data_IF_047910069727
#
_entry.id   IF_047910069727
#
_cell.length_a   1.000
_cell.length_b   1.000
_cell.length_c   1.000
_cell.angle_alpha   90.00
_cell.angle_beta   90.00
_cell.angle_gamma   90.00
#
_symmetry.space_group_name_H-M   'P 1'
#
loop_
_entity.id
_entity.type
_entity.pdbx_description
1 polymer ?
#
# COMPACT_ATOMS: atom_id res chain seq x y z
N UNK A 1 -13.39 -11.02 6.63
CA UNK A 1 -14.89 -10.19 6.70
C UNK A 1 -15.89 -10.83 6.47
N UNK A 2 -16.91 -11.29 6.99
CA UNK A 2 -18.15 -12.35 6.51
C UNK A 2 -19.28 -11.98 6.64
N UNK A 3 -20.11 -11.55 5.64
CA UNK A 3 -20.44 -9.99 6.01
C UNK A 3 -21.77 -9.26 4.72
N UNK A 4 -23.23 -9.90 4.87
CA UNK A 4 -24.21 -8.94 4.26
C UNK A 4 -25.40 -8.75 3.92
N UNK A 5 -25.42 -8.01 2.79
CA UNK A 5 -26.48 -7.01 2.80
C UNK A 5 -26.95 -7.37 1.78
N UNK A 6 -28.23 -7.70 1.27
CA UNK A 6 -29.28 -7.82 0.09
C UNK A 6 -28.72 -6.88 -0.74
N UNK A 7 -28.32 -7.04 -1.96
CA UNK A 7 -28.12 -6.02 -3.28
C UNK A 7 -29.42 -5.15 -3.27
N UNK A 8 -29.70 -4.20 -2.57
CA UNK A 8 -30.51 -3.01 -3.04
C UNK A 8 -29.69 -2.18 -4.20
N UNK A 9 -30.23 -1.88 -4.94
CA UNK A 9 -29.89 -1.33 -6.57
C UNK A 9 -29.23 0.32 -5.18
N UNK A 10 -28.78 0.98 -6.06
CA UNK A 10 -28.52 2.38 -5.40
C UNK A 10 -29.20 3.20 -5.99
N UNK A 11 -30.33 4.03 -5.19
CA UNK A 11 -31.47 5.57 -5.91
C UNK A 11 -31.13 6.10 -6.82
N UNK A 12 -30.01 6.34 -6.75
CA UNK A 12 -29.37 7.37 -8.03
C UNK A 12 -28.43 6.40 -8.98
N UNK A 13 -27.64 5.44 -8.63
CA UNK A 13 -26.81 5.07 -9.90
C UNK A 13 -26.81 3.62 -10.22
N UNK A 14 -26.92 3.80 -11.16
CA UNK A 14 -27.17 2.55 -12.32
C UNK A 14 -25.92 1.34 -12.00
N UNK A 15 -24.98 0.85 -11.56
CA UNK A 15 -23.95 0.79 -11.85
C UNK A 15 -23.68 1.01 -10.18
N UNK A 16 -23.77 -0.23 -9.01
CA UNK A 16 -23.42 -0.74 -7.69
C UNK A 16 -21.71 -0.55 -7.50
N UNK A 17 -21.05 0.18 -6.10
CA UNK A 17 -19.90 -0.21 -6.12
C UNK A 17 -19.33 -0.76 -5.27
N UNK A 18 -17.86 -1.07 -5.44
CA UNK A 18 -17.09 -1.92 -4.91
C UNK A 18 -17.31 -2.30 -2.91
N UNK A 19 -17.45 -3.43 -2.95
CA UNK A 19 -17.79 -3.85 -1.20
C UNK A 19 -17.35 -4.74 -0.51
N UNK A 20 -17.00 -3.89 0.38
CA UNK A 20 -16.36 -5.00 1.57
C UNK A 20 -17.56 -5.09 2.90
N UNK A 21 -17.87 -6.49 2.71
CA UNK A 21 -18.98 -6.18 3.64
C UNK A 21 -19.56 -6.22 4.66
N UNK A 22 -20.32 -6.18 5.43
CA UNK A 22 -20.43 -6.13 6.88
C UNK A 22 -21.50 -7.70 7.64
N UNK A 23 -21.28 -7.99 8.86
CA UNK A 23 -21.31 -9.10 9.23
C UNK A 23 -22.24 -10.07 8.75
N UNK A 24 -22.59 -11.19 8.00
CA UNK A 24 -23.39 -12.53 8.13
C UNK A 24 -23.01 -13.05 6.43
N UNK A 25 -22.37 -12.17 5.50
CA UNK A 25 -22.48 -12.55 3.61
C UNK A 25 -21.97 -13.58 3.49
N UNK A 26 -22.66 -14.20 2.39
CA UNK A 26 -21.45 -15.46 1.03
C UNK A 26 -20.31 -15.07 1.07
N UNK A 27 -20.25 -13.40 0.95
CA UNK A 27 -19.20 -12.82 0.20
C UNK A 27 -17.30 -12.65 1.25
N UNK A 28 -16.86 -13.09 1.43
CA UNK A 28 -15.14 -13.07 1.93
C UNK A 28 -14.47 -12.54 0.80
N UNK A 29 -13.60 -11.61 0.98
CA UNK A 29 -12.20 -11.44 0.45
C UNK A 29 -10.97 -11.38 0.93
N UNK A 30 -9.93 -11.86 0.49
CA UNK A 30 -8.51 -12.44 0.83
C UNK A 30 -7.79 -11.35 -0.18
N UNK A 31 -6.98 -10.79 0.79
CA UNK A 31 -6.33 -9.79 0.04
C UNK A 31 -4.77 -10.04 1.14
N UNK A 32 -3.50 -10.30 -0.32
CA UNK A 32 -2.42 -10.39 -0.02
C UNK A 32 -1.82 -8.94 0.41
N UNK A 33 -0.74 -8.59 1.59
CA UNK A 33 -0.29 -7.43 1.80
C UNK A 33 1.48 -7.69 0.80
N UNK A 34 1.94 -6.14 0.59
CA UNK A 34 3.01 -5.89 -0.67
C UNK A 34 4.06 -6.08 0.14
N UNK A 35 4.10 -4.88 1.37
CA UNK A 35 4.77 -4.78 2.79
C UNK A 35 3.96 -4.74 3.80
N UNK A 36 5.41 -4.82 4.62
CA UNK A 36 4.89 -4.51 6.17
C UNK A 36 6.13 -3.49 6.81
N UNK A 37 5.23 -2.98 7.87
CA UNK A 37 5.99 -1.88 8.62
C UNK A 37 5.56 -2.11 10.12
N UNK A 38 7.23 -2.68 10.80
CA UNK A 38 7.03 -2.71 12.23
C UNK A 38 7.80 -1.20 12.59
N UNK A 39 7.01 -0.40 14.00
CA UNK A 39 7.11 0.59 14.74
C UNK A 39 8.12 0.12 16.03
N UNK A 40 8.96 0.00 16.13
CA UNK A 40 9.37 -0.25 17.86
C UNK A 40 9.41 0.71 19.12
N UNK A 41 9.14 0.87 19.67
CA UNK A 41 9.28 2.19 20.29
C UNK A 41 10.37 1.65 21.50
N UNK A 42 11.72 2.15 21.32
CA UNK A 42 12.79 1.87 21.93
C UNK A 42 13.09 1.90 23.68
N UNK A 43 12.18 2.43 24.45
CA UNK A 43 11.89 3.16 25.63
C UNK A 43 11.28 1.93 26.35
N UNK A 44 10.12 1.62 25.67
CA UNK A 44 8.69 0.50 26.28
C UNK A 44 9.28 -0.85 25.55
N UNK A 45 9.76 -1.24 24.15
CA UNK A 45 10.06 -1.88 23.49
C UNK A 45 8.83 -2.98 22.96
N UNK A 46 7.67 -1.87 22.88
CA UNK A 46 6.11 -1.88 22.47
C UNK A 46 6.57 -2.26 20.80
N UNK A 47 5.90 -3.15 20.41
CA UNK A 47 5.96 -2.80 19.07
C UNK A 47 4.47 -2.71 18.18
N UNK A 48 4.59 -1.80 16.98
CA UNK A 48 3.09 -2.26 16.29
C UNK A 48 3.86 -2.55 14.81
N UNK A 49 3.19 -3.34 14.05
CA UNK A 49 3.24 -3.78 12.93
C UNK A 49 2.12 -3.30 11.71
N UNK A 50 2.02 -2.44 10.84
CA UNK A 50 1.15 -2.28 10.07
C UNK A 50 1.59 -2.95 8.52
N UNK A 51 0.88 -3.26 7.98
CA UNK A 51 0.74 -4.00 6.98
C UNK A 51 0.34 -3.20 5.33
N UNK A 52 0.94 -3.16 4.49
CA UNK A 52 0.22 -2.20 2.95
C UNK A 52 -0.12 -3.63 2.22
N UNK A 53 -1.61 -3.53 1.96
CA UNK A 53 -2.29 -4.53 1.38
C UNK A 53 -2.11 -4.20 -0.24
N UNK A 54 -1.73 -5.49 -0.54
CA UNK A 54 -1.94 -5.57 -2.42
C UNK A 54 -3.22 -4.56 -2.74
N UNK A 55 -2.90 -4.17 -4.36
CA UNK A 55 -3.78 -3.17 -4.61
C UNK A 55 -4.94 -4.08 -5.23
N UNK A 56 -6.16 -3.22 -5.11
CA UNK A 56 -7.22 -3.48 -5.76
C UNK A 56 -8.09 -2.48 -6.80
N UNK A 57 -8.69 -2.29 -7.26
CA UNK A 57 -9.16 -1.61 -8.44
C UNK A 57 -10.66 -0.92 -8.58
N UNK A 58 -11.14 -0.32 -8.60
CA UNK A 58 -12.84 -0.04 -8.69
C UNK A 58 -13.52 -1.29 -9.95
N UNK A 59 -14.48 -2.52 -8.85
CA UNK A 59 -14.79 -3.04 -9.71
C UNK A 59 -16.08 -3.62 -9.21
N UNK A 60 -16.70 -4.16 -10.38
CA UNK A 60 -18.08 -5.48 -9.49
C UNK A 60 -17.18 -6.59 -9.27
N UNK A 61 -17.98 -6.40 -7.53
CA UNK A 61 -17.62 -7.94 -7.22
C UNK A 61 -18.40 -8.99 -7.53
N UNK A 62 -17.95 -10.11 -7.88
CA UNK A 62 -18.39 -11.40 -8.29
C UNK A 62 -19.13 -11.26 -9.64
N UNK A 63 -18.64 -10.48 -10.37
CA UNK A 63 -19.51 -10.11 -11.90
C UNK A 63 -18.91 -11.16 -12.86
N UNK A 64 -19.62 -11.79 -13.92
CA UNK A 64 -19.48 -12.60 -14.87
C UNK A 64 -18.77 -12.31 -15.93
N UNK A 65 -19.25 -10.71 -16.53
CA UNK A 65 -18.30 -9.69 -17.55
C UNK A 65 -18.28 -8.11 -17.14
N UNK A 66 -18.09 -7.56 -17.73
CA UNK A 66 -18.12 -6.15 -17.34
C UNK A 66 -17.04 -6.12 -15.73
N UNK A 67 -16.52 -6.69 -15.54
CA UNK A 67 -16.17 -6.66 -14.11
C UNK A 67 -15.68 -4.84 -13.98
N UNK A 68 -14.54 -4.37 -14.44
CA UNK A 68 -14.14 -3.16 -14.41
C UNK A 68 -15.11 -1.69 -14.46
N UNK A 69 -14.93 -0.72 -14.00
CA UNK A 69 -15.69 0.47 -14.07
C UNK A 69 -14.88 2.07 -14.38
N UNK A 70 -15.27 2.57 -15.02
CA UNK A 70 -14.62 3.78 -15.16
C UNK A 70 -15.12 5.19 -14.56
N UNK A 71 -14.89 5.87 -13.93
CA UNK A 71 -13.15 5.98 -13.61
C UNK A 71 -13.04 4.39 -12.61
N UNK A 72 -11.56 3.88 -12.49
CA UNK A 72 -11.10 3.61 -11.60
C UNK A 72 -9.98 3.58 -11.02
N UNK A 73 -9.73 3.84 -9.96
CA UNK A 73 -8.06 4.12 -9.03
C UNK A 73 -7.43 2.83 -8.53
N UNK A 74 -6.48 2.98 -8.31
CA UNK A 74 -5.88 2.15 -7.15
C UNK A 74 -6.08 2.23 -5.64
N UNK A 75 -7.19 1.14 -5.03
CA UNK A 75 -7.27 1.03 -3.48
C UNK A 75 -6.49 0.52 -3.03
N UNK A 76 -5.58 1.58 -1.98
CA UNK A 76 -4.78 0.80 -1.16
C UNK A 76 -5.42 1.07 0.13
N UNK A 77 -4.89 0.08 1.11
CA UNK A 77 -5.32 0.11 2.50
C UNK A 77 -4.12 -0.29 3.78
N UNK A 78 -3.31 0.33 4.55
CA UNK A 78 -2.78 -0.03 5.44
C UNK A 78 -3.37 -0.26 6.88
N UNK A 79 -3.33 -1.77 7.41
CA UNK A 79 -3.48 -1.77 8.68
C UNK A 79 -2.70 -2.53 9.55
N UNK A 80 -2.88 -2.10 10.84
CA UNK A 80 -2.12 -2.31 12.34
C UNK A 80 -3.19 -3.48 12.22
N UNK A 81 -2.89 -4.59 13.48
CA UNK A 81 -3.39 -5.57 14.07
C UNK A 81 -4.97 -5.82 14.95
N UNK A 82 -5.24 -4.03 14.82
CA UNK A 82 -6.54 -3.33 15.49
C UNK A 82 -6.34 -2.07 14.92
N UNK A 83 -5.78 -1.66 13.72
CA UNK A 83 -6.32 -0.33 13.31
C UNK A 83 -6.00 -0.71 11.84
N UNK A 84 -6.53 0.82 11.48
CA UNK A 84 -6.75 1.12 10.08
C UNK A 84 -5.36 2.66 9.84
N UNK A 85 -4.74 2.72 9.35
CA UNK A 85 -3.90 3.95 8.96
C UNK A 85 -4.33 4.57 7.73
N UNK A 86 -4.98 5.60 7.16
CA UNK A 86 -4.99 6.70 6.20
C UNK A 86 -3.17 6.50 5.31
N UNK A 87 -3.14 6.91 4.14
CA UNK A 87 -2.34 7.01 3.17
C UNK A 87 -2.18 8.40 3.33
N UNK A 88 -1.41 8.76 3.13
CA UNK A 88 -1.06 10.34 2.58
C UNK A 88 -1.43 10.90 1.35
N UNK A 89 -2.12 12.57 1.43
CA UNK A 89 -2.64 12.92 0.33
C UNK A 89 -1.70 14.33 -0.31
N UNK A 90 -0.73 14.34 1.12
CA UNK A 90 -0.01 15.44 1.05
C UNK A 90 1.51 15.29 1.23
N UNK A 91 2.14 16.33 0.72
CA UNK A 91 3.90 16.14 0.89
C UNK A 91 4.31 15.88 2.16
N UNK A 92 5.07 14.93 2.28
CA UNK A 92 5.34 14.75 3.76
C UNK A 92 6.36 15.84 4.56
N UNK A 93 6.36 17.49 4.54
CA UNK A 93 6.48 18.12 5.47
C UNK A 93 4.95 18.84 5.47
N UNK A 94 3.83 18.90 5.20
CA UNK A 94 2.82 19.12 4.75
C UNK A 94 2.13 18.09 5.85
N UNK A 95 1.22 18.76 7.15
CA UNK A 95 0.24 18.51 8.01
C UNK A 95 -1.27 18.08 7.32
N UNK A 96 -1.78 16.54 7.17
CA UNK A 96 -2.87 16.68 7.29
C UNK A 96 -3.70 15.84 7.90
N UNK A 97 -5.45 16.62 8.59
CA UNK A 97 -6.24 16.59 9.28
C UNK A 97 -6.41 14.98 9.12
N UNK A 98 -6.06 13.91 9.03
CA UNK A 98 -6.16 12.92 9.10
C UNK A 98 -5.97 11.81 10.26
N UNK A 99 -6.53 10.80 10.66
CA UNK A 99 -6.47 10.13 11.63
C UNK A 99 -6.41 8.72 11.93
N UNK A 100 -5.95 7.57 12.58
CA UNK A 100 -5.84 5.99 12.69
C UNK A 100 -7.39 5.85 13.30
N UNK A 101 -8.15 5.08 12.66
CA UNK A 101 -9.31 4.58 13.14
C UNK A 101 -9.00 2.48 13.41
N UNK A 102 -9.95 2.63 14.72
CA UNK A 102 -9.80 1.13 15.31
C UNK A 102 -10.49 0.36 14.21
N UNK A 103 -10.37 -0.86 13.58
CA UNK A 103 -10.73 -1.86 12.82
C UNK A 103 -12.05 -2.38 13.03
N UNK A 104 -12.63 -2.54 14.43
CA UNK A 104 -14.05 -2.77 15.07
C UNK A 104 -15.19 -1.98 15.01
N UNK A 105 -14.87 -0.82 14.42
CA UNK A 105 -15.78 0.43 14.12
C UNK A 105 -15.93 -0.03 12.47
N UNK A 106 -14.98 -0.39 11.62
CA UNK A 106 -14.67 -0.48 10.38
C UNK A 106 -15.33 -1.98 9.76
N UNK A 107 -14.99 -3.34 10.78
CA UNK A 107 -15.16 -4.26 10.54
C UNK A 107 -15.73 -5.25 11.24
N UNK A 108 -16.94 -5.90 11.02
CA UNK A 108 -16.92 -7.05 11.67
C UNK A 108 -16.24 -8.03 12.28
N UNK A 109 -15.63 -8.57 11.59
CA UNK A 109 -14.81 -9.48 11.38
C UNK A 109 -13.41 -9.71 10.98
N UNK A 110 -12.65 -9.63 10.87
CA UNK A 110 -10.89 -9.77 10.28
C UNK A 110 -10.06 -10.72 11.19
N UNK A 111 -9.13 -11.47 9.99
CA UNK A 111 -7.95 -12.51 10.61
C UNK A 111 -6.60 -11.77 9.69
N UNK A 112 -6.10 -12.04 10.41
CA UNK A 112 -4.79 -12.16 9.47
C UNK A 112 -3.65 -13.00 9.81
N UNK A 113 -3.40 -13.65 8.50
CA UNK A 113 -2.29 -14.62 8.50
C UNK A 113 -1.12 -14.38 7.92
N UNK A 114 0.05 -14.42 8.53
CA UNK A 114 1.24 -14.24 7.99
C UNK A 114 2.22 -15.73 8.05
N UNK A 115 2.63 -16.01 6.88
CA UNK A 115 3.52 -17.29 6.77
C UNK A 115 4.63 -17.03 6.33
N UNK A 116 5.99 -17.21 7.32
CA UNK A 116 7.34 -17.57 7.02
C UNK A 116 8.00 -18.35 6.22
N UNK A 117 9.04 -18.19 5.40
CA UNK A 117 9.90 -19.00 4.69
C UNK A 117 10.96 -19.98 5.68
N UNK A 118 10.78 -20.69 5.97
CA UNK A 118 12.45 -21.25 6.42
C UNK A 118 13.19 -21.03 5.74
N UNK A 119 14.49 -21.17 6.88
CA UNK A 119 15.48 -21.16 6.09
C UNK A 119 16.22 -20.19 4.99
N UNK A 120 15.53 -19.61 5.18
CA UNK A 120 16.44 -17.94 4.64
C UNK A 120 17.18 -17.10 4.96
N UNK A 121 18.13 -17.54 4.28
CA UNK A 121 19.52 -16.69 4.46
C UNK A 121 19.72 -15.66 3.96
N UNK A 122 20.81 -14.78 4.90
CA UNK A 122 20.78 -13.05 5.09
C UNK A 122 21.88 -13.59 3.63
N UNK A 123 21.80 -12.18 2.46
CA UNK A 123 22.97 -11.81 1.25
C UNK A 123 23.63 -10.25 2.15
N UNK A 124 24.98 -10.26 2.49
CA UNK A 124 25.40 -9.78 3.56
C UNK A 124 26.59 -8.75 2.21
N UNK A 125 26.68 -9.49 0.34
CA UNK A 125 27.36 -8.71 0.14
C UNK A 125 26.93 -8.52 -1.73
N UNK A 126 27.34 -7.98 -2.50
CA UNK A 126 27.04 -7.89 -3.79
C UNK A 126 27.30 -9.01 -4.59
N UNK A 127 28.17 -9.77 -4.80
CA UNK A 127 28.32 -10.95 -5.00
C UNK A 127 26.96 -12.19 -4.90
N UNK A 128 26.90 -12.52 -3.40
CA UNK A 128 26.30 -12.82 -2.84
C UNK A 128 24.23 -12.78 -3.18
N UNK A 129 24.09 -11.28 -3.24
CA UNK A 129 22.93 -10.40 -4.36
C UNK A 129 22.77 -11.37 -5.55
N UNK A 130 24.06 -10.76 -6.26
CA UNK A 130 24.27 -11.20 -7.83
C UNK A 130 23.84 -12.65 -8.02
N UNK A 131 24.39 -13.36 -7.38
CA UNK A 131 24.27 -14.88 -7.51
C UNK A 131 22.73 -15.73 -7.12
N UNK A 132 22.08 -14.54 -5.98
CA UNK A 132 21.03 -14.92 -5.66
C UNK A 132 19.77 -14.73 -6.72
N UNK A 133 20.38 -13.69 -7.25
CA UNK A 133 19.44 -13.09 -8.39
C UNK A 133 19.31 -13.95 -9.53
N UNK A 134 20.68 -14.33 -9.94
CA UNK A 134 20.77 -15.40 -11.25
C UNK A 134 20.48 -16.93 -10.83
N UNK A 135 19.93 -17.39 -10.10
CA UNK A 135 19.42 -18.55 -9.72
C UNK A 135 18.21 -18.49 -9.26
N UNK A 136 17.50 -17.48 -9.66
CA UNK A 136 16.02 -17.30 -9.26
C UNK A 136 15.26 -17.22 -8.42
N UNK A 137 16.59 -16.92 -7.24
CA UNK A 137 15.91 -17.13 -5.98
C UNK A 137 14.75 -16.42 -5.02
N UNK A 138 13.54 -16.56 -4.44
CA UNK A 138 12.96 -15.68 -3.89
C UNK A 138 13.68 -15.02 -2.44
N UNK A 139 13.62 -13.54 -2.72
CA UNK A 139 14.12 -12.82 -2.04
C UNK A 139 13.26 -11.70 -1.55
N UNK A 140 13.28 -11.03 0.18
CA UNK A 140 12.54 -9.68 0.29
C UNK A 140 13.99 -9.44 1.13
N UNK A 141 14.06 -8.23 0.99
CA UNK A 141 14.70 -7.02 1.86
C UNK A 141 14.01 -6.78 2.71
N UNK A 142 14.60 -6.75 3.90
CA UNK A 142 14.29 -5.98 5.59
C UNK A 142 15.42 -4.64 5.33
N UNK A 143 14.72 -3.68 5.62
CA UNK A 143 15.60 -2.23 6.03
C UNK A 143 14.91 -1.50 7.09
N UNK A 144 16.06 -0.89 8.18
CA UNK A 144 15.64 -0.65 9.52
C UNK A 144 15.99 0.77 9.61
N UNK A 145 15.81 1.54 9.70
CA UNK A 145 16.28 3.16 10.61
C UNK A 145 15.75 3.32 11.87
N UNK A 146 16.36 4.49 12.27
CA UNK A 146 16.53 4.79 13.75
C UNK A 146 15.80 6.51 13.80
N UNK A 147 15.11 6.47 14.17
CA UNK A 147 14.28 8.45 14.58
C UNK A 147 15.09 8.35 16.04
N UNK A 148 16.28 8.86 16.42
CA UNK A 148 16.73 9.19 17.76
C UNK A 148 15.95 10.57 18.56
N UNK A 149 15.27 11.41 17.89
CA UNK A 149 14.55 12.33 18.57
C UNK A 149 13.62 11.57 19.05
N UNK A 150 12.97 10.54 18.25
CA UNK A 150 11.56 9.84 18.94
C UNK A 150 11.71 8.96 19.65
N UNK A 151 12.46 8.47 19.87
CA UNK A 151 12.98 7.16 20.13
C UNK A 151 12.36 5.79 19.62
N UNK A 152 12.13 5.83 18.61
CA UNK A 152 11.48 4.81 17.56
C UNK A 152 12.35 4.28 16.61
N UNK A 153 12.00 3.08 16.45
CA UNK A 153 13.05 2.20 15.43
C UNK A 153 12.03 1.73 14.55
N UNK A 154 12.13 1.50 13.09
CA UNK A 154 11.20 1.56 12.23
C UNK A 154 12.10 0.61 11.16
N UNK A 155 11.24 -0.97 10.96
CA UNK A 155 11.69 -1.84 10.09
C UNK A 155 10.53 -2.17 9.18
N UNK A 156 10.99 -1.98 7.66
CA UNK A 156 10.65 -2.70 6.74
C UNK A 156 10.89 -3.60 6.23
N UNK A 157 9.81 -4.33 5.77
CA UNK A 157 10.16 -6.05 5.11
C UNK A 157 8.94 -5.45 3.69
N UNK A 158 9.90 -5.90 2.48
CA UNK A 158 9.87 -5.89 1.24
C UNK A 158 9.80 -7.60 0.10
N UNK A 159 9.14 -7.66 -0.78
CA UNK A 159 10.04 -8.65 -1.82
C UNK A 159 10.76 -7.95 -2.75
N UNK A 160 11.84 -7.91 -3.23
CA UNK A 160 12.52 -8.04 -3.95
C UNK A 160 12.18 -8.44 -5.65
N UNK A 161 11.34 -7.03 -5.71
CA UNK A 161 10.77 -7.84 -7.13
C UNK A 161 11.05 -6.93 -8.33
N UNK A 162 12.41 -6.14 -8.63
CA UNK A 162 12.82 -5.57 -9.35
C UNK A 162 14.48 -5.31 -8.98
N UNK A 163 15.63 -5.53 -9.21
CA UNK A 163 16.82 -5.47 -9.30
C UNK A 163 17.77 -5.46 -10.89
N UNK A 164 18.50 -4.65 -10.59
CA UNK A 164 19.52 -4.16 -11.78
C UNK A 164 20.94 -4.82 -10.98
N UNK A 165 21.58 -5.60 -12.33
CA UNK A 165 23.03 -6.05 -12.01
C UNK A 165 23.94 -5.62 -12.64
N UNK A 166 25.28 -5.54 -12.56
CA UNK A 166 26.42 -5.25 -13.20
C UNK A 166 27.53 -6.01 -12.44
N UNK A 167 27.48 -7.60 -13.17
CA UNK A 167 28.05 -8.43 -12.58
C UNK A 167 30.13 -7.94 -12.67
N UNK A 168 30.38 -7.62 -13.60
CA UNK A 168 31.84 -7.21 -13.65
C UNK A 168 32.19 -6.39 -12.46
N UNK A 169 31.92 -5.33 -11.99
CA UNK A 169 31.78 -4.47 -10.97
C UNK A 169 31.66 -4.96 -9.81
N UNK A 170 30.66 -5.99 -10.15
CA UNK A 170 30.09 -6.29 -8.31
C UNK A 170 28.85 -5.35 -7.94
N UNK A 171 27.96 -4.89 -8.49
CA UNK A 171 27.14 -4.12 -8.72
C UNK A 171 25.83 -4.64 -8.46
N UNK A 172 24.83 -4.15 -7.59
CA UNK A 172 23.53 -4.19 -7.95
C UNK A 172 22.31 -3.13 -7.25
N UNK A 173 21.60 -3.09 -8.32
CA UNK A 173 20.44 -1.75 -7.42
C UNK A 173 19.26 -2.72 -7.39
N UNK A 174 18.52 -2.39 -6.08
CA UNK A 174 17.59 -2.68 -5.81
C UNK A 174 16.57 -1.56 -5.89
N UNK A 175 15.15 -1.26 -6.75
CA UNK A 175 13.81 -0.34 -6.67
C UNK A 175 13.03 -1.06 -7.60
N UNK A 176 12.09 -1.35 -6.22
CA UNK A 176 10.99 -2.17 -5.89
C UNK A 176 9.79 -1.01 -5.14
N UNK A 177 8.68 -1.47 -4.89
CA UNK A 177 7.81 -1.24 -3.80
C UNK A 177 6.28 -1.79 -5.05
N UNK A 178 5.16 -1.22 -4.08
CA UNK A 178 5.36 -0.06 -2.98
C UNK A 178 5.59 -0.41 -1.58
N UNK A 179 6.29 0.43 -1.26
CA UNK A 179 6.46 0.38 1.08
C UNK A 179 5.52 0.88 1.39
N UNK A 180 4.60 1.07 2.58
CA UNK A 180 4.07 1.96 3.41
C UNK A 180 5.67 2.71 4.41
N UNK A 181 5.66 3.98 4.09
CA UNK A 181 6.46 4.66 5.18
C UNK A 181 5.85 5.39 6.53
N UNK A 182 5.98 5.19 7.58
CA UNK A 182 5.31 5.88 9.10
C UNK A 182 5.95 7.31 9.04
N UNK A 183 4.67 8.25 9.23
CA UNK A 183 4.55 9.72 8.98
C UNK A 183 4.84 9.66 10.36
N UNK A 184 6.63 10.10 10.70
CA UNK A 184 6.65 10.00 12.65
C UNK A 184 6.38 10.86 13.04
N UNK A 185 6.23 12.29 12.78
CA UNK A 185 5.84 13.26 13.43
C UNK A 185 3.95 13.37 14.05
N UNK A 186 3.61 12.32 13.47
CA UNK A 186 2.03 11.53 14.14
C UNK A 186 2.17 10.28 15.20
N UNK A 187 3.45 10.19 15.27
CA UNK A 187 3.55 8.95 16.23
C UNK A 187 3.57 9.42 17.55
N UNK A 188 2.93 8.69 18.29
CA UNK A 188 2.07 8.72 19.69
C UNK A 188 2.43 8.05 20.86
N UNK A 189 3.86 7.26 20.45
CA UNK A 189 4.24 6.07 21.34
C UNK A 189 4.23 5.05 21.29
N UNK A 190 2.80 4.51 20.22
CA UNK A 190 2.26 3.23 19.91
C UNK A 190 2.63 3.25 18.65
N UNK A 191 1.62 4.10 17.97
CA UNK A 191 1.29 4.15 16.37
C UNK A 191 1.43 5.50 15.40
N UNK A 192 1.53 5.81 14.14
CA UNK A 192 1.24 6.53 13.89
C UNK A 192 -0.10 6.91 12.75
N UNK A 193 -0.72 8.04 12.97
CA UNK A 193 -2.00 8.71 12.17
C UNK A 193 -1.52 8.33 10.67
N UNK A 194 -0.86 8.67 9.94
CA UNK A 194 -0.48 8.32 8.76
C UNK A 194 0.45 8.01 8.53
N UNK A 195 0.33 7.34 7.20
CA UNK A 195 1.58 6.61 6.42
C UNK A 195 1.55 7.68 5.04
N UNK A 196 2.65 7.30 4.26
CA UNK A 196 3.51 7.64 2.40
C UNK A 196 3.33 6.37 1.89
N UNK A 197 3.16 6.17 1.40
CA UNK A 197 3.26 5.40 0.08
C UNK A 197 4.59 5.64 -1.13
N UNK A 198 5.57 4.85 -1.16
CA UNK A 198 6.80 5.01 -1.64
C UNK A 198 7.65 3.66 -2.44
N UNK A 199 8.27 4.02 -3.50
CA UNK A 199 8.76 3.14 -3.88
C UNK A 199 10.49 3.14 -2.65
N UNK A 200 11.08 2.30 -3.20
CA UNK A 200 12.47 1.91 -2.42
C UNK A 200 13.22 1.83 -2.91
N UNK A 201 14.35 2.43 -2.99
CA UNK A 201 15.61 2.28 -4.18
C UNK A 201 16.93 2.13 -3.01
N UNK A 202 17.87 1.27 -3.09
CA UNK A 202 19.26 1.17 -2.83
C UNK A 202 20.02 -0.06 -3.20
N UNK A 203 21.32 0.29 -3.41
CA UNK A 203 22.50 -0.51 -4.05
C UNK A 203 23.74 -0.49 -3.06
N UNK A 204 22.98 -0.50 -1.80
CA UNK A 204 24.58 -1.06 -0.80
C UNK A 204 23.76 -1.37 0.10
N UNK A 205 23.95 -1.40 1.55
CA UNK A 205 23.58 -1.73 2.91
C UNK A 205 23.13 -1.21 4.14
N UNK A 206 24.13 0.14 3.86
CA UNK A 206 23.74 1.42 4.91
C UNK A 206 22.90 2.36 4.50
N UNK A 207 22.42 2.75 3.21
CA UNK A 207 21.23 3.57 2.55
C UNK A 207 20.48 3.15 2.26
N UNK A 208 19.40 4.39 1.76
CA UNK A 208 18.58 3.85 1.36
C UNK A 208 17.35 5.25 0.84
N UNK A 209 16.85 5.36 -0.34
CA UNK A 209 15.84 6.33 -0.32
C UNK A 209 14.41 5.79 -0.57
N UNK A 210 13.72 6.83 -0.59
CA UNK A 210 12.05 6.73 -0.43
C UNK A 210 11.59 7.18 -1.92
N UNK A 211 10.73 6.89 -2.91
CA UNK A 211 10.03 7.45 -3.67
C UNK A 211 8.80 7.94 -3.08
N UNK A 212 8.63 8.84 -2.74
CA UNK A 212 6.99 9.00 -2.60
C UNK A 212 6.12 9.43 -3.64
N UNK A 213 5.29 8.51 -3.38
CA UNK A 213 4.20 8.42 -4.42
C UNK A 213 2.81 9.26 -3.95
N UNK A 214 2.04 9.90 -4.17
CA UNK A 214 0.55 10.99 -3.95
C UNK A 214 -0.22 11.24 -5.20
N UNK A 215 -1.64 11.18 -5.31
CA UNK A 215 -2.37 11.77 -6.10
C UNK A 215 -2.25 13.16 -6.15
N UNK A 216 -2.14 13.67 -7.54
CA UNK A 216 -2.40 15.52 -7.49
C UNK A 216 -3.84 15.47 -8.60
N UNK A 217 -4.19 17.50 -8.34
CA UNK A 217 -5.10 17.64 -9.26
C UNK A 217 -4.89 17.85 -10.97
N UNK A 218 -4.72 17.24 -11.78
CA UNK A 218 -4.73 17.34 -13.06
C UNK A 218 -5.50 18.79 -13.64
N UNK A 219 -4.39 19.74 -14.39
CA UNK A 219 -5.39 21.03 -15.16
C UNK A 219 -6.43 20.44 -16.18
N UNK A 220 -6.83 21.43 -16.28
CA UNK A 220 -8.21 21.44 -16.57
C UNK A 220 -8.46 20.87 -17.99
N UNK A 221 -7.50 20.56 -18.93
CA UNK A 221 -6.73 20.67 -19.80
C UNK A 221 -6.55 19.13 -19.92
N UNK A 222 -6.18 18.67 -19.16
CA UNK A 222 -5.52 16.80 -18.56
C UNK A 222 -7.48 16.90 -18.16
N UNK A 223 -8.04 16.82 -17.23
CA UNK A 223 -8.89 16.57 -17.49
C UNK A 223 -10.55 16.52 -18.14
N UNK A 224 -9.95 16.95 -19.57
CA UNK A 224 -10.99 16.66 -20.62
C UNK A 224 -10.85 15.20 -21.08
N UNK A 225 -9.70 14.74 -20.90
CA UNK A 225 -9.08 13.44 -21.49
C UNK A 225 -9.22 12.45 -20.20
N UNK A 226 -8.49 12.43 -18.99
CA UNK A 226 -8.89 11.38 -18.00
C UNK A 226 -9.91 11.33 -17.86
N UNK A 227 -10.80 12.22 -17.74
CA UNK A 227 -12.46 11.98 -17.26
C UNK A 227 -13.42 11.41 -18.11
N UNK A 228 -12.66 11.36 -19.11
CA UNK A 228 -13.74 10.77 -20.54
C UNK A 228 -14.04 9.43 -20.20
N UNK A 229 -15.14 8.69 -20.20
CA UNK A 229 -15.21 7.73 -19.69
C UNK A 229 -14.84 7.08 -21.50
N UNK A 230 -14.20 5.33 -20.96
CA UNK A 230 -14.27 4.85 -21.96
C UNK A 230 -14.69 3.70 -20.96
N UNK A 231 -15.78 3.09 -21.75
CA UNK A 231 -16.13 1.80 -20.70
C UNK A 231 -17.53 1.99 -20.29
N UNK A 232 -17.59 1.88 -19.02
CA UNK A 232 -18.88 1.78 -18.32
C UNK A 232 -18.69 2.50 -17.09
N UNK A 233 -19.44 3.74 -17.35
CA UNK A 233 -19.46 4.61 -16.23
C UNK A 233 -20.01 4.58 -14.52
N UNK A 234 -19.05 4.29 -13.84
CA UNK A 234 -19.50 4.15 -12.68
C UNK A 234 -20.10 5.74 -11.98
N UNK A 235 -19.99 6.56 -12.45
CA UNK A 235 -21.42 7.48 -12.35
C UNK A 235 -22.45 7.49 -12.71
N UNK A 236 -22.60 6.70 -14.19
CA UNK A 236 -23.71 6.70 -14.40
C UNK A 236 -25.29 6.56 -13.76
N UNK A 237 -26.22 7.56 -13.99
CA UNK A 237 -27.22 7.38 -13.15
C UNK A 237 -28.75 6.81 -13.95
N UNK A 238 -29.38 6.12 -12.84
CA UNK A 238 -30.56 5.47 -13.52
C UNK A 238 -31.78 6.64 -14.23
N UNK A 239 -31.49 8.02 -13.49
CA UNK A 239 -32.50 9.01 -14.24
C UNK A 239 -31.51 9.93 -14.35
N UNK A 240 -31.03 10.45 -15.32
CA UNK A 240 -29.89 12.00 -15.46
C UNK A 240 -30.67 13.26 -14.72
N UNK A 241 -32.11 13.08 -14.30
CA UNK A 241 -32.72 14.59 -14.03
C UNK A 241 -32.83 13.95 -12.20
N UNK A 242 -32.53 12.81 -11.60
CA UNK A 242 -32.60 12.53 -10.22
C UNK A 242 -30.79 12.40 -10.11
N UNK A 243 -30.98 13.53 -9.26
CA UNK A 243 -29.31 13.80 -9.17
C UNK A 243 -29.00 13.46 -7.63
N UNK A 244 -28.00 12.73 -6.69
CA UNK A 244 -27.45 12.52 -5.78
C UNK A 244 -26.60 14.11 -5.04
N UNK A 245 -27.03 14.54 -4.44
CA UNK A 245 -26.77 15.77 -3.82
C UNK A 245 -25.01 15.68 -3.78
N UNK A 246 -24.01 16.74 -4.37
CA UNK A 246 -22.74 16.80 -4.77
C UNK A 246 -22.21 16.06 -5.94
N UNK A 247 -23.34 15.95 -7.41
CA UNK A 247 -23.39 14.91 -8.39
C UNK A 247 -22.54 16.26 -9.37
N UNK A 248 -21.17 15.66 -10.45
CA UNK A 248 -21.03 14.81 -10.15
C UNK A 248 -20.15 14.53 -9.41
N UNK A 249 -19.62 13.08 -8.48
CA UNK A 249 -18.53 13.54 -7.31
C UNK A 249 -17.44 13.43 -7.60
N UNK A 250 -16.06 13.70 -7.44
CA UNK A 250 -14.88 14.07 -8.04
C UNK A 250 -14.11 12.50 -8.52
N UNK A 251 -13.74 12.95 -9.74
CA UNK A 251 -13.05 11.44 -10.21
C UNK A 251 -11.27 10.92 -9.46
N UNK A 252 -11.36 9.94 -9.65
CA UNK A 252 -9.70 10.06 -9.00
C UNK A 252 -8.80 10.37 -9.75
N UNK A 253 -7.98 10.64 -8.97
CA UNK A 253 -6.80 11.57 -9.19
C UNK A 253 -5.45 10.90 -10.04
N UNK A 254 -4.85 11.66 -10.94
CA UNK A 254 -3.62 10.81 -11.10
C UNK A 254 -2.87 10.30 -10.10
N UNK A 255 -1.62 9.52 -9.96
CA UNK A 255 -0.79 9.14 -8.82
C UNK A 255 0.78 9.22 -9.61
N UNK A 256 1.64 10.63 -8.68
CA UNK A 256 2.69 10.54 -9.09
C UNK A 256 3.78 10.96 -8.23
N UNK A 257 5.28 10.08 -8.48
CA UNK A 257 6.24 10.48 -7.24
C UNK A 257 6.87 11.57 -7.45
N UNK A 258 6.71 12.83 -5.98
CA UNK A 258 7.04 13.92 -6.17
C UNK A 258 7.76 14.10 -4.99
N UNK A 259 8.32 13.25 -4.03
CA UNK A 259 9.72 13.57 -3.33
C UNK A 259 10.35 12.62 -3.07
N UNK A 260 11.44 12.31 -2.89
CA UNK A 260 12.65 11.24 -2.33
C UNK A 260 13.23 11.68 -0.78
N UNK A 261 12.92 10.70 0.07
CA UNK A 261 13.42 10.41 1.32
C UNK A 261 14.83 9.92 1.53
N UNK A 262 15.74 10.17 1.86
CA UNK A 262 17.22 9.48 1.64
C UNK A 262 16.86 9.55 3.25
N UNK A 263 17.89 8.07 3.95
CA UNK A 263 17.92 7.53 4.91
C UNK A 263 19.10 6.83 4.91
N UNK A 264 20.01 7.44 6.44
CA UNK A 264 20.92 5.68 6.76
C UNK A 264 20.36 4.81 7.13
N UNK A 265 20.38 3.78 6.83
CA UNK A 265 19.41 2.42 7.64
C UNK A 265 20.27 1.26 7.09
N UNK A 266 20.07 0.33 7.99
CA UNK A 266 20.61 -0.93 7.60
C UNK A 266 19.74 -2.22 7.00
N UNK A 267 20.01 -2.51 5.84
CA UNK A 267 19.37 -3.19 4.81
C UNK A 267 20.13 -4.53 4.98
N UNK A 268 18.90 -5.45 5.30
CA UNK A 268 19.64 -6.78 4.64
C UNK A 268 19.03 -7.40 4.05
N UNK A 269 18.83 -8.29 2.37
CA UNK A 269 18.83 -8.84 1.82
C UNK A 269 18.47 -10.45 2.12
N UNK A 270 17.70 -10.96 2.37
CA UNK A 270 16.86 -12.67 2.51
C UNK A 270 16.90 -13.08 1.77
N UNK A 271 17.36 -14.48 1.12
CA UNK A 271 16.87 -14.96 0.33
C UNK A 271 16.87 -16.72 0.57
N UNK A 272 15.45 -17.08 -0.05
CA UNK A 272 15.28 -18.73 -0.14
C UNK A 272 14.71 -19.10 -1.09
N UNK A 273 15.26 -20.63 -1.46
CA UNK A 273 14.47 -21.20 -2.28
C UNK A 273 12.80 -20.86 -2.46
N UNK A 274 12.74 -21.13 -4.06
CA UNK A 274 11.58 -21.03 -4.60
C UNK A 274 10.74 -21.80 -3.92
N UNK A 275 9.68 -21.92 -3.68
CA UNK A 275 8.74 -22.84 -3.32
C UNK A 275 8.51 -23.58 -4.23
N UNK A 276 8.42 -25.16 -4.13
CA UNK A 276 8.29 -25.87 -5.39
C UNK A 276 6.65 -25.99 -5.52
#
# INVERSE_FOLDING_TARGET
LSTSHPHQPDPYYRYMHAFVGHEGAAYRVRLQFDASCTLTNLRTRQTDELFLLAPCRGEYTIATENLFVIPSSECRVVFGRTHHVPIARRPYNEPEPVRRSTLSERYARYDLQIRTIDGARALTTPDQVIEATLADRTMNARTTYVDERRGVMVTLEFPVGLINLQKREHLFQVCTGPVAIPDLPTWDGVSVDRMFLAEVAFSGFDYVEFCLRRELEAHAREREWLDRVRGRDRLELWDPNKRPPGYPPPRPKPAVYHQVLPREATTVILSAEAPA
#
